data_IF_569085821831
#
_entry.id   IF_569085821831
#
_cell.length_a   1.000
_cell.length_b   1.000
_cell.length_c   1.000
_cell.angle_alpha   90.00
_cell.angle_beta   90.00
_cell.angle_gamma   90.00
#
_symmetry.space_group_name_H-M   'P 1'
#
loop_
_entity.id
_entity.type
_entity.pdbx_description
1 polymer ?
#
# COMPACT_ATOMS: atom_id res chain seq x y z
N UNK A 1 -8.27 16.72 -32.67
CA UNK A 1 -8.91 16.12 -31.88
C UNK A 1 -8.12 16.25 -30.93
N UNK A 2 -7.75 16.56 -29.77
CA UNK A 2 -6.78 16.50 -28.23
C UNK A 2 -7.23 15.92 -27.70
N UNK A 3 -6.70 14.64 -27.32
CA UNK A 3 -6.99 13.94 -26.50
C UNK A 3 -7.49 14.56 -24.98
N UNK A 4 -8.39 14.48 -24.07
CA UNK A 4 -8.16 15.00 -22.45
C UNK A 4 -7.18 14.05 -21.73
N UNK A 5 -5.63 14.90 -21.81
CA UNK A 5 -4.65 14.60 -20.63
C UNK A 5 -5.85 14.50 -19.14
N UNK A 6 -6.28 13.40 -19.14
CA UNK A 6 -7.08 12.57 -18.02
C UNK A 6 -6.23 12.85 -16.74
N UNK A 7 -6.03 13.64 -16.07
CA UNK A 7 -5.70 13.91 -14.71
C UNK A 7 -6.72 13.81 -14.30
N UNK A 8 -7.08 12.15 -13.89
CA UNK A 8 -7.50 11.50 -12.78
C UNK A 8 -7.89 12.28 -11.32
N UNK A 9 -8.30 13.30 -11.19
CA UNK A 9 -7.84 14.09 -9.06
C UNK A 9 -8.37 13.03 -8.69
N UNK A 10 -7.59 12.42 -8.08
CA UNK A 10 -7.91 11.62 -6.69
C UNK A 10 -8.33 12.62 -5.61
N UNK A 11 -9.57 12.38 -4.93
CA UNK A 11 -9.51 13.20 -3.43
C UNK A 11 -8.67 12.05 -2.28
N UNK A 12 -8.90 12.54 -1.38
CA UNK A 12 -7.93 12.15 -0.26
C UNK A 12 -8.73 11.00 0.45
N UNK A 13 -10.02 11.08 -0.04
CA UNK A 13 -10.53 9.82 0.59
C UNK A 13 -10.30 8.27 -0.41
N UNK A 14 -10.04 8.72 -2.00
CA UNK A 14 -9.68 7.70 -2.79
C UNK A 14 -8.42 7.38 -2.29
N UNK A 15 -7.59 7.94 -2.12
CA UNK A 15 -6.09 7.91 -2.14
C UNK A 15 -5.84 7.00 -0.89
N UNK A 16 -6.32 7.17 0.36
CA UNK A 16 -6.38 6.47 1.65
C UNK A 16 -6.97 5.12 1.00
N UNK A 17 -8.09 5.04 0.94
CA UNK A 17 -8.95 3.91 0.15
C UNK A 17 -8.49 2.86 -0.25
N UNK A 18 -7.34 3.41 -1.63
CA UNK A 18 -6.76 2.81 -2.37
C UNK A 18 -5.42 2.04 -1.61
N UNK A 19 -4.56 2.83 -0.77
CA UNK A 19 -3.67 2.89 -0.07
C UNK A 19 -3.52 1.40 0.95
N UNK A 20 -5.01 1.63 1.84
CA UNK A 20 -5.70 0.63 2.92
C UNK A 20 -5.55 -0.94 1.96
N UNK A 21 -5.81 -0.72 0.81
CA UNK A 21 -6.12 -1.49 -0.12
C UNK A 21 -5.13 -2.69 -0.64
N UNK A 22 -4.18 -1.56 -0.79
CA UNK A 22 -2.84 -2.12 -1.24
C UNK A 22 -2.19 -2.95 0.10
N UNK A 23 -1.96 -1.90 0.86
CA UNK A 23 -0.87 -2.51 1.94
C UNK A 23 -1.35 -3.55 2.69
N UNK A 24 -3.08 -3.95 2.42
CA UNK A 24 -4.24 -5.15 3.09
C UNK A 24 -3.11 -6.29 2.21
N UNK A 25 -3.46 -6.46 0.89
CA UNK A 25 -3.02 -7.51 0.13
C UNK A 25 -1.62 -7.32 -0.05
N UNK A 26 -1.02 -6.72 0.15
CA UNK A 26 0.76 -7.46 0.74
C UNK A 26 0.88 -7.47 1.61
N UNK A 27 0.22 -7.36 2.87
CA UNK A 27 0.47 -8.36 4.16
C UNK A 27 -0.70 -10.10 4.00
N UNK A 28 -1.82 -10.40 3.34
CA UNK A 28 -2.17 -11.26 3.20
C UNK A 28 -0.95 -11.93 1.96
N UNK A 29 -0.30 -11.16 1.00
CA UNK A 29 0.22 -11.84 0.00
C UNK A 29 1.96 -13.05 0.84
N UNK A 30 2.38 -11.93 1.56
CA UNK A 30 3.49 -12.31 2.43
C UNK A 30 3.62 -12.92 3.39
N UNK A 31 1.98 -13.27 4.34
CA UNK A 31 1.60 -14.18 5.41
C UNK A 31 1.40 -15.41 4.31
N UNK A 32 0.72 -15.34 3.15
CA UNK A 32 0.95 -16.70 1.84
C UNK A 32 1.98 -17.35 1.67
N UNK A 33 3.29 -16.60 1.88
CA UNK A 33 4.12 -16.91 1.09
C UNK A 33 5.22 -17.54 2.87
N UNK A 34 5.04 -16.37 3.70
CA UNK A 34 5.57 -17.72 4.55
C UNK A 34 4.98 -19.09 4.91
N UNK A 35 3.28 -19.35 4.58
CA UNK A 35 2.97 -20.32 4.78
C UNK A 35 3.64 -21.21 3.70
N UNK A 36 3.80 -21.22 2.44
CA UNK A 36 3.99 -22.12 0.99
C UNK A 36 5.92 -22.21 1.70
N UNK A 37 6.18 -21.77 1.46
CA UNK A 37 7.80 -21.50 1.50
C UNK A 37 8.27 -21.78 2.73
N UNK A 38 7.56 -21.55 4.05
CA UNK A 38 7.82 -22.18 5.32
C UNK A 38 7.84 -23.96 5.54
N UNK A 39 7.12 -23.94 4.50
CA UNK A 39 7.70 -25.67 4.34
C UNK A 39 8.88 -26.08 3.79
N UNK A 40 9.87 -25.31 2.75
CA UNK A 40 11.02 -25.71 2.12
C UNK A 40 12.28 -24.92 3.31
N UNK A 41 11.96 -23.69 4.38
CA UNK A 41 13.11 -23.27 4.89
C UNK A 41 12.35 -22.44 6.22
N UNK A 42 12.27 -22.65 7.04
CA UNK A 42 11.91 -22.34 8.47
C UNK A 42 12.29 -20.85 8.39
N UNK A 43 14.05 -20.49 7.89
CA UNK A 43 13.78 -18.96 7.74
C UNK A 43 13.29 -18.28 7.17
N UNK A 44 12.97 -18.91 5.72
CA UNK A 44 11.61 -18.61 4.76
C UNK A 44 10.77 -18.07 5.52
N UNK A 45 10.09 -18.83 6.39
CA UNK A 45 8.60 -18.55 7.17
C UNK A 45 8.62 -17.28 8.04
N UNK A 46 9.98 -16.95 9.00
CA UNK A 46 10.08 -16.40 9.62
C UNK A 46 10.07 -14.70 8.98
N UNK A 47 11.15 -14.87 7.77
CA UNK A 47 11.16 -13.99 7.03
C UNK A 47 9.71 -12.86 6.71
N UNK A 48 9.02 -14.07 5.73
CA UNK A 48 7.79 -13.99 5.03
C UNK A 48 6.60 -13.38 6.21
N UNK A 49 6.63 -13.87 7.25
CA UNK A 49 5.83 -13.32 8.42
C UNK A 49 6.09 -11.78 9.30
N UNK A 50 7.63 -11.85 8.94
CA UNK A 50 7.86 -10.18 9.28
C UNK A 50 7.68 -9.64 8.52
N UNK A 51 7.67 -9.63 7.28
CA UNK A 51 6.95 -8.79 6.47
C UNK A 51 5.68 -8.60 5.85
N UNK A 52 5.28 -9.62 6.25
CA UNK A 52 3.60 -9.56 6.41
C UNK A 52 2.90 -8.47 7.35
N UNK A 53 3.93 -9.01 8.78
CA UNK A 53 3.71 -7.88 9.70
C UNK A 53 4.15 -6.71 9.62
N UNK A 54 4.85 -5.79 8.82
CA UNK A 54 5.27 -4.72 8.94
C UNK A 54 4.09 -4.00 7.68
N UNK A 55 3.37 -4.73 6.73
CA UNK A 55 2.63 -4.41 5.78
C UNK A 55 1.34 -4.22 6.70
N UNK A 56 0.83 -4.96 7.82
CA UNK A 56 -0.45 -5.22 8.34
C UNK A 56 -0.09 -3.53 9.35
N UNK A 57 1.03 -3.38 9.62
CA UNK A 57 1.30 -2.31 10.40
C UNK A 57 1.13 -0.98 9.41
N UNK A 58 1.41 -0.93 8.51
CA UNK A 58 1.21 0.20 7.43
C UNK A 58 -0.32 0.29 7.05
N UNK A 59 -0.84 -0.95 6.80
CA UNK A 59 -2.08 -0.70 6.73
C UNK A 59 -3.21 -0.22 8.13
N UNK A 60 -2.61 -0.53 9.35
CA UNK A 60 -3.09 0.12 10.28
C UNK A 60 -3.17 1.61 10.69
N UNK A 61 -1.69 2.17 10.03
CA UNK A 61 -1.28 3.98 10.15
C UNK A 61 -2.07 4.52 9.13
N UNK A 62 -2.29 3.97 7.87
CA UNK A 62 -3.59 4.56 7.10
C UNK A 62 -4.28 4.88 7.16
N UNK A 63 -5.29 3.89 7.54
CA UNK A 63 -6.50 3.81 8.30
C UNK A 63 -6.56 4.72 9.47
N UNK A 64 -5.72 4.81 10.51
CA UNK A 64 -5.29 5.60 11.65
C UNK A 64 -5.43 6.93 11.17
N UNK A 65 -4.89 7.39 10.04
CA UNK A 65 -4.47 8.45 9.34
C UNK A 65 -5.51 8.93 8.91
N UNK A 66 -6.52 8.29 8.20
CA UNK A 66 -7.65 8.67 7.58
C UNK A 66 -8.09 9.31 8.20
N UNK A 67 -9.06 8.76 9.49
CA UNK A 67 -9.84 8.94 10.76
C UNK A 67 -9.23 10.17 11.35
N UNK A 68 -8.11 10.75 11.64
CA UNK A 68 -7.74 11.75 11.92
C UNK A 68 -8.03 12.89 10.47
N UNK A 69 -7.81 12.48 9.26
CA UNK A 69 -7.42 13.48 8.11
C UNK A 69 -9.12 14.14 8.21
N UNK A 70 -9.87 12.93 8.23
CA UNK A 70 -11.47 13.26 8.05
C UNK A 70 -12.38 14.01 9.27
N UNK A 71 -11.73 14.08 10.42
CA UNK A 71 -11.97 14.80 11.60
C UNK A 71 -11.37 16.23 11.52
N UNK A 72 -10.65 16.43 10.84
CA UNK A 72 -9.50 17.65 10.55
C UNK A 72 -9.80 18.86 9.50
N UNK A 73 -9.68 18.04 8.29
CA UNK A 73 -9.74 18.55 7.24
C UNK A 73 -10.88 18.16 6.31
N UNK A 74 -11.27 16.79 6.70
CA UNK A 74 -12.16 16.11 5.71
C UNK A 74 -11.86 15.74 4.64
N UNK A 75 -12.12 14.34 4.11
CA UNK A 75 -11.62 13.73 3.21
C UNK A 75 -12.34 13.72 1.27
N UNK A 76 -13.19 14.65 1.32
CA UNK A 76 -13.55 15.16 0.12
C UNK A 76 -12.82 16.56 -0.77
N UNK A 77 -11.80 16.50 -0.21
CA UNK A 77 -10.90 17.73 -0.63
C UNK A 77 -10.10 17.48 -1.88
N UNK A 78 -9.67 17.83 -2.67
CA UNK A 78 -8.90 17.49 -3.97
C UNK A 78 -7.60 17.70 -3.24
N UNK A 79 -6.69 16.80 -3.69
CA UNK A 79 -5.06 16.75 -3.06
C UNK A 79 -4.28 17.53 -4.23
N UNK A 80 -3.95 18.31 -4.19
CA UNK A 80 -2.90 18.95 -4.50
C UNK A 80 -1.56 18.13 -4.32
N UNK A 81 -0.88 18.00 -5.27
CA UNK A 81 0.32 16.97 -5.17
C UNK A 81 0.44 15.81 -5.10
N UNK A 82 -0.54 15.28 -5.11
CA UNK A 82 -0.99 13.47 -5.33
C UNK A 82 0.23 13.11 -6.01
N UNK A 83 1.32 11.79 -6.30
CA UNK A 83 1.71 11.71 -7.19
C UNK A 83 0.90 10.69 -8.42
N UNK A 84 1.57 11.12 -9.75
CA UNK A 84 0.79 10.55 -10.82
C UNK A 84 1.40 8.98 -10.88
N UNK A 85 0.59 8.49 -10.21
CA UNK A 85 0.94 7.05 -10.32
C UNK A 85 -0.24 6.38 -11.02
N UNK A 86 0.15 5.27 -11.77
CA UNK A 86 -0.36 4.12 -12.27
C UNK A 86 -0.85 3.42 -11.81
N UNK A 87 -2.05 3.40 -11.43
CA UNK A 87 -2.52 2.83 -10.70
C UNK A 87 -3.32 1.49 -11.23
N UNK A 88 -3.38 1.25 -12.85
CA UNK A 88 -3.88 0.29 -13.60
C UNK A 88 -2.46 -0.82 -13.64
N UNK A 89 -1.15 -0.02 -13.13
CA UNK A 89 0.03 -0.93 -13.44
C UNK A 89 0.38 -1.58 -11.77
N UNK A 90 -0.56 -1.23 -11.00
CA UNK A 90 -0.28 -1.11 -9.50
C UNK A 90 -0.97 -2.57 -9.02
N UNK A 91 -2.64 -2.35 -9.60
CA UNK A 91 -3.32 -3.70 -9.51
C UNK A 91 -3.36 -4.33 -10.24
N UNK A 92 -2.70 -4.23 -11.43
CA UNK A 92 -2.21 -5.43 -12.31
C UNK A 92 -1.65 -5.78 -11.55
N UNK A 93 -0.10 -5.70 -11.36
CA UNK A 93 1.01 -6.48 -10.20
C UNK A 93 0.40 -7.46 -9.37
N UNK A 94 -0.46 -6.64 -8.42
CA UNK A 94 -1.01 -7.39 -7.12
C UNK A 94 -1.83 -8.42 -8.03
N UNK A 95 -2.11 -8.03 -8.81
CA UNK A 95 -3.68 -8.99 -9.28
C UNK A 95 -2.88 -10.65 -9.94
N UNK A 96 -1.75 -10.44 -10.44
CA UNK A 96 -0.63 -11.30 -11.26
C UNK A 96 -0.10 -12.20 -10.04
N UNK A 97 0.43 -11.53 -9.20
CA UNK A 97 0.88 -12.04 -7.88
C UNK A 97 0.05 -12.94 -7.09
N UNK A 98 -1.23 -12.71 -6.69
CA UNK A 98 -2.02 -12.92 -5.97
C UNK A 98 -2.67 -14.19 -6.76
N UNK A 99 -2.91 -14.79 -7.82
CA UNK A 99 -2.69 -15.72 -8.68
C UNK A 99 -1.94 -16.31 -8.86
N UNK A 100 -0.64 -15.85 -8.59
CA UNK A 100 0.76 -16.61 -8.71
C UNK A 100 0.29 -17.67 -7.54
N UNK A 101 0.49 -16.88 -6.56
CA UNK A 101 0.30 -17.36 -5.17
C UNK A 101 -0.60 -18.61 -4.55
N UNK A 102 -1.66 -18.00 -5.49
CA UNK A 102 -2.55 -19.64 -5.40
C UNK A 102 -2.63 -20.55 -6.09
N UNK A 103 -2.18 -20.61 -7.15
CA UNK A 103 -2.16 -21.13 -8.67
C UNK A 103 -0.71 -21.94 -9.07
N UNK A 104 0.35 -21.63 -8.33
CA UNK A 104 1.98 -22.32 -8.60
C UNK A 104 2.43 -22.62 -7.56
N UNK A 105 3.33 -23.97 -7.72
CA UNK A 105 4.44 -24.27 -6.88
C UNK A 105 5.15 -23.57 -6.71
N UNK A 106 5.61 -22.78 -5.59
CA UNK A 106 6.58 -21.52 -5.49
C UNK A 106 7.62 -21.65 -4.67
N UNK A 107 8.41 -21.97 -5.04
CA UNK A 107 9.96 -22.10 -4.81
C UNK A 107 10.57 -20.26 -4.18
N UNK A 108 12.01 -20.53 -3.19
CA UNK A 108 12.08 -19.63 -2.24
C UNK A 108 12.44 -18.35 -3.49
N UNK A 109 12.91 -18.40 -5.23
CA UNK A 109 13.59 -17.59 -5.60
C UNK A 109 12.26 -16.55 -6.04
N UNK A 110 10.76 -17.08 -6.79
CA UNK A 110 9.93 -16.85 -7.43
C UNK A 110 9.45 -15.81 -5.69
N UNK A 111 9.08 -16.61 -4.82
CA UNK A 111 8.77 -15.79 -3.40
C UNK A 111 9.53 -14.36 -3.31
N UNK A 112 10.54 -14.45 -3.46
CA UNK A 112 11.87 -13.12 -3.69
C UNK A 112 11.67 -12.47 -5.33
N UNK A 113 10.78 -12.78 -6.17
CA UNK A 113 10.59 -12.08 -7.18
C UNK A 113 9.53 -11.46 -7.13
N UNK A 114 7.91 -12.37 -6.46
CA UNK A 114 6.76 -12.10 -6.33
C UNK A 114 7.47 -10.56 -5.11
N UNK A 115 7.90 -10.71 -4.43
CA UNK A 115 8.23 -9.22 -3.57
C UNK A 115 8.94 -8.63 -3.90
N UNK A 116 9.93 -8.49 -5.08
CA UNK A 116 10.59 -7.16 -6.02
C UNK A 116 9.90 -6.66 -7.11
N UNK A 117 8.80 -7.15 -7.46
CA UNK A 117 7.32 -7.07 -8.22
C UNK A 117 6.64 -6.23 -7.83
N UNK A 118 5.93 -6.21 -6.03
CA UNK A 118 5.24 -5.42 -5.69
C UNK A 118 5.96 -4.44 -4.67
N UNK A 119 6.89 -4.43 -4.52
CA UNK A 119 7.72 -3.37 -3.85
C UNK A 119 8.12 -2.46 -5.12
N UNK A 120 8.77 -2.85 -5.91
CA UNK A 120 9.09 -1.92 -7.30
C UNK A 120 8.29 -0.99 -7.96
N UNK A 121 6.74 -1.43 -7.44
CA UNK A 121 5.74 -0.46 -8.06
C UNK A 121 5.75 0.86 -7.55
N UNK A 122 4.56 1.80 -7.76
CA UNK A 122 4.60 3.24 -7.19
C UNK A 122 3.47 3.09 -6.17
N UNK A 123 3.16 2.12 -5.50
CA UNK A 123 2.57 1.74 -3.98
C UNK A 123 3.88 2.77 -2.71
N UNK A 124 4.60 2.63 -3.26
CA UNK A 124 5.18 3.57 -1.18
C UNK A 124 4.87 4.99 -1.84
N UNK A 125 4.91 5.68 -2.75
CA UNK A 125 4.80 6.87 -3.46
C UNK A 125 3.56 7.36 -2.66
N UNK A 126 2.48 6.39 -2.92
CA UNK A 126 1.02 6.95 -2.03
C UNK A 126 1.42 6.79 -0.69
N UNK A 127 1.95 5.74 -0.21
CA UNK A 127 1.92 5.38 1.23
C UNK A 127 2.76 6.60 1.42
N UNK A 128 3.89 7.12 1.39
CA UNK A 128 4.66 7.94 1.42
C UNK A 128 4.00 9.37 1.61
N UNK A 129 2.99 9.60 0.38
CA UNK A 129 2.25 11.00 0.44
C UNK A 129 1.12 10.76 1.51
N UNK A 130 0.68 10.04 1.88
CA UNK A 130 -0.53 10.16 2.27
C UNK A 130 0.06 9.87 3.83
N UNK A 131 0.99 9.72 4.42
CA UNK A 131 2.31 9.81 5.71
C UNK A 131 2.07 11.35 5.69
N UNK A 132 2.90 11.76 4.59
CA UNK A 132 3.34 13.81 4.97
C UNK A 132 2.01 14.06 5.26
N UNK A 133 0.93 13.81 4.58
CA UNK A 133 -0.35 14.47 4.65
C UNK A 133 -0.93 14.58 6.10
N UNK A 134 -0.75 13.19 6.62
CA UNK A 134 -1.20 12.90 7.92
C UNK A 134 -0.34 13.15 9.26
N UNK A 135 1.01 13.43 8.91
CA UNK A 135 2.29 14.47 9.46
C UNK A 135 1.50 15.93 9.49
N UNK A 136 1.27 16.66 8.53
CA UNK A 136 1.14 17.98 8.40
C UNK A 136 -0.31 17.85 9.47
N UNK A 137 -1.42 17.18 9.29
CA UNK A 137 -2.81 17.66 9.98
C UNK A 137 -2.53 17.48 11.31
N UNK A 138 -1.81 16.09 11.78
CA UNK A 138 -1.06 16.61 13.21
C UNK A 138 -0.34 17.57 13.93
N UNK A 139 0.72 17.74 13.35
CA UNK A 139 1.46 18.81 13.32
C UNK A 139 0.61 20.43 13.58
N UNK A 140 0.40 20.65 12.52
CA UNK A 140 -0.44 21.94 12.23
C UNK A 140 -1.15 21.94 13.14
N UNK A 141 -2.49 21.16 13.67
CA UNK A 141 -3.70 21.22 14.86
C UNK A 141 -2.41 20.82 16.01
N UNK A 142 -1.52 20.40 16.26
CA UNK A 142 -0.71 20.42 17.71
C UNK A 142 -0.47 22.00 18.08
N UNK A 143 -0.14 22.90 16.97
CA UNK A 143 0.38 24.49 17.25
C UNK A 143 -0.28 25.16 17.86
N UNK A 144 -1.96 24.92 17.76
CA UNK A 144 -2.82 25.96 18.27
C UNK A 144 -3.16 25.06 19.89
N UNK A 145 -2.67 24.51 20.20
CA UNK A 145 -3.21 24.17 21.80
C UNK A 145 -1.82 24.41 23.25
N UNK A 146 -1.07 25.32 22.82
CA UNK A 146 -0.06 26.06 23.54
C UNK A 146 -0.94 27.42 23.46
#
# INVERSE_FOLDING_TARGET
>A
MSRPSGRTNYDLKRGFCICEDIELRHAKLYANLSLILGELDECAAVFWESMSTEEWQHYIMVDFGRLICEKHIGLDQIVEGLPNLHMDQIFEVLVRNENRICMEELNLKDGFEIAIELEGTESDDLYLYLTSVIKQVVYEKNSHIC
#
